data_IF_503636261749
#
_entry.id   IF_503636261749
#
_cell.length_a   1.000
_cell.length_b   1.000
_cell.length_c   1.000
_cell.angle_alpha   90.00
_cell.angle_beta   90.00
_cell.angle_gamma   90.00
#
_symmetry.space_group_name_H-M   'P 1'
#
loop_
_entity.id
_entity.type
_entity.pdbx_description
1 polymer ?
#
# COMPACT_ATOMS: atom_id res chain seq x y z
N UNK A 1 14.16 50.67 -60.88
CA UNK A 1 14.83 49.23 -60.44
C UNK A 1 15.12 49.51 -59.26
N UNK A 2 14.78 48.75 -57.64
CA UNK A 2 15.48 48.77 -56.57
C UNK A 2 14.85 48.69 -55.19
N UNK A 3 13.90 47.65 -55.12
CA UNK A 3 12.92 47.73 -53.80
C UNK A 3 13.93 47.22 -52.25
N UNK A 4 13.44 47.76 -51.47
CA UNK A 4 13.75 47.46 -49.98
C UNK A 4 12.76 46.25 -49.54
N UNK A 5 13.65 45.12 -49.30
CA UNK A 5 12.36 44.41 -48.24
C UNK A 5 11.72 44.89 -46.93
N UNK A 6 10.26 45.08 -46.54
CA UNK A 6 9.98 44.79 -45.37
C UNK A 6 10.18 43.77 -45.17
N UNK A 7 10.96 43.74 -43.95
CA UNK A 7 10.81 42.21 -42.70
C UNK A 7 9.81 42.75 -41.98
N UNK A 8 8.72 42.29 -41.68
CA UNK A 8 7.24 41.21 -41.10
C UNK A 8 8.21 40.20 -40.17
N UNK A 9 8.76 40.60 -38.85
CA UNK A 9 8.44 39.28 -37.85
C UNK A 9 7.44 38.84 -37.03
N UNK A 10 7.17 37.97 -38.06
CA UNK A 10 5.85 36.83 -37.04
C UNK A 10 6.02 35.70 -37.21
N UNK A 11 5.79 35.13 -36.38
CA UNK A 11 6.22 33.73 -35.72
C UNK A 11 5.65 33.48 -33.84
N UNK A 12 5.09 33.57 -33.56
CA UNK A 12 4.68 32.94 -31.84
C UNK A 12 5.16 31.22 -32.11
N UNK A 13 6.38 31.35 -30.82
CA UNK A 13 6.62 30.01 -30.31
C UNK A 13 5.74 29.23 -29.90
N UNK A 14 5.41 27.99 -29.99
CA UNK A 14 4.39 27.14 -29.23
C UNK A 14 4.58 27.36 -27.94
N UNK A 15 3.48 27.40 -27.14
CA UNK A 15 3.45 27.86 -25.91
C UNK A 15 3.95 26.54 -25.55
N UNK A 16 5.03 26.59 -24.93
CA UNK A 16 5.38 25.10 -23.75
C UNK A 16 4.23 24.55 -22.76
N UNK A 17 3.70 23.81 -23.31
CA UNK A 17 2.44 23.03 -22.62
C UNK A 17 3.23 22.44 -20.96
N UNK A 18 2.57 23.56 -19.62
CA UNK A 18 2.79 23.08 -18.93
C UNK A 18 2.86 21.80 -18.63
N UNK A 19 3.69 20.98 -17.94
CA UNK A 19 3.60 19.61 -17.41
C UNK A 19 2.43 19.61 -16.42
N UNK A 20 1.52 18.43 -16.69
CA UNK A 20 0.60 18.45 -15.78
C UNK A 20 0.31 18.41 -13.76
N UNK A 21 0.01 19.32 -13.49
CA UNK A 21 0.20 19.02 -12.01
C UNK A 21 -0.03 18.05 -11.30
N UNK A 22 -0.88 16.69 -12.14
CA UNK A 22 -0.92 15.61 -11.02
C UNK A 22 -0.56 14.40 -12.07
N UNK A 23 -1.01 13.09 -11.86
CA UNK A 23 -1.18 11.64 -12.83
C UNK A 23 -2.60 12.06 -13.15
N UNK A 24 -2.83 11.62 -14.57
CA UNK A 24 -4.21 11.59 -15.16
C UNK A 24 -5.03 10.46 -14.22
N UNK A 25 -4.86 9.39 -13.43
CA UNK A 25 -5.49 8.96 -12.18
C UNK A 25 -5.58 10.01 -11.57
N UNK A 26 -4.81 10.64 -10.72
CA UNK A 26 -5.45 11.40 -9.67
C UNK A 26 -6.25 12.57 -10.21
N UNK A 27 -6.46 13.37 -11.34
CA UNK A 27 -7.33 14.06 -11.81
C UNK A 27 -8.80 13.77 -12.13
N UNK A 28 -8.71 12.66 -12.29
CA UNK A 28 -9.86 11.59 -12.50
C UNK A 28 -10.49 11.30 -11.55
N UNK A 29 -9.40 11.16 -10.16
CA UNK A 29 -10.10 11.24 -8.48
C UNK A 29 -10.83 12.50 -8.75
N UNK A 30 -9.51 13.79 -8.54
CA UNK A 30 -10.54 15.00 -8.30
C UNK A 30 -11.63 15.17 -8.60
N UNK A 31 -11.76 14.85 -10.04
CA UNK A 31 -13.20 15.13 -10.44
C UNK A 31 -14.57 14.44 -10.19
N UNK A 32 -13.98 13.46 -9.10
CA UNK A 32 -15.11 12.45 -8.61
C UNK A 32 -15.22 13.11 -7.40
N UNK A 33 -14.54 14.28 -7.07
CA UNK A 33 -14.75 14.50 -4.97
C UNK A 33 -14.92 16.07 -5.27
N UNK A 34 -16.05 16.45 -4.22
CA UNK A 34 -16.91 17.69 -4.13
C UNK A 34 -16.41 17.80 -2.87
N UNK A 35 -16.02 19.23 -2.15
CA UNK A 35 -15.98 19.86 -1.33
C UNK A 35 -16.67 20.94 -1.33
N UNK A 36 -17.51 21.58 0.04
CA UNK A 36 -18.37 22.23 0.06
C UNK A 36 -17.67 23.50 0.38
N UNK A 37 -17.84 24.87 -0.04
CA UNK A 37 -16.91 26.21 0.81
C UNK A 37 -17.60 26.24 1.82
N UNK A 38 -18.38 25.64 2.98
CA UNK A 38 -18.69 25.16 4.55
C UNK A 38 -17.35 24.38 5.24
N UNK A 39 -16.86 23.82 4.34
CA UNK A 39 -15.72 23.01 5.09
C UNK A 39 -16.23 22.09 6.07
N UNK A 40 -17.41 21.60 5.78
CA UNK A 40 -18.37 21.14 6.84
C UNK A 40 -18.94 19.74 6.10
N UNK A 41 -19.42 19.89 4.67
CA UNK A 41 -20.03 18.67 4.07
C UNK A 41 -19.24 18.30 2.95
N UNK A 42 -18.75 17.20 2.21
CA UNK A 42 -18.05 16.52 1.01
C UNK A 42 -18.66 15.59 0.43
N UNK A 43 -18.80 15.23 -1.17
CA UNK A 43 -18.74 13.59 -1.56
C UNK A 43 -17.99 13.18 -2.44
N UNK A 44 -17.79 11.95 -2.55
CA UNK A 44 -17.05 11.06 -3.54
C UNK A 44 -17.50 10.11 -4.06
N UNK A 45 -17.71 10.25 -5.30
CA UNK A 45 -18.46 9.73 -6.30
C UNK A 45 -19.98 9.93 -5.91
N UNK A 46 -20.35 10.17 -5.53
CA UNK A 46 -22.17 10.45 -4.66
C UNK A 46 -22.15 10.35 -3.42
N UNK A 47 -21.20 9.51 -2.94
CA UNK A 47 -20.85 9.48 -1.23
C UNK A 47 -20.93 10.17 -0.61
N UNK A 48 -22.23 11.13 -0.09
CA UNK A 48 -22.04 11.93 1.20
C UNK A 48 -21.10 12.08 2.33
N UNK A 49 -20.56 13.12 2.66
CA UNK A 49 -19.56 12.72 4.01
C UNK A 49 -19.46 13.94 4.90
N UNK A 50 -20.18 14.37 6.15
CA UNK A 50 -20.44 15.36 6.89
C UNK A 50 -19.45 15.61 8.68
N UNK A 51 -18.75 16.33 8.67
CA UNK A 51 -17.78 16.81 9.78
C UNK A 51 -18.57 18.01 10.55
N UNK A 52 -18.32 18.09 11.53
CA UNK A 52 -18.57 19.34 12.73
C UNK A 52 -17.44 20.27 12.68
N UNK A 53 -16.39 20.52 11.74
CA UNK A 53 -14.88 21.24 11.61
C UNK A 53 -14.66 21.00 10.73
N UNK A 54 -13.42 21.53 10.08
CA UNK A 54 -12.99 21.20 8.97
C UNK A 54 -12.26 19.84 8.92
N UNK A 55 -11.54 19.69 10.42
CA UNK A 55 -10.22 18.76 10.61
C UNK A 55 -11.53 17.61 10.71
N UNK A 56 -12.69 17.89 11.19
CA UNK A 56 -13.04 16.13 11.03
C UNK A 56 -13.01 16.18 9.55
N UNK A 57 -13.79 16.93 8.56
CA UNK A 57 -14.25 16.24 7.53
C UNK A 57 -13.04 15.86 6.93
N UNK A 58 -12.41 16.68 7.14
CA UNK A 58 -10.86 15.71 6.05
C UNK A 58 -10.66 14.91 6.34
N UNK A 59 -10.86 14.21 7.95
CA UNK A 59 -10.57 12.87 8.58
C UNK A 59 -11.68 11.62 8.25
N UNK A 60 -12.75 12.36 8.24
CA UNK A 60 -14.03 11.40 7.53
C UNK A 60 -13.79 11.55 6.01
N UNK A 61 -13.34 12.36 4.97
CA UNK A 61 -13.10 12.35 3.46
C UNK A 61 -11.91 11.92 3.36
N UNK A 62 -11.20 11.51 4.25
CA UNK A 62 -9.65 10.87 3.65
C UNK A 62 -10.29 9.16 3.65
N UNK A 63 -11.18 9.26 4.89
CA UNK A 63 -11.64 7.31 5.31
C UNK A 63 -12.38 7.26 4.12
N UNK A 64 -13.57 8.46 3.74
CA UNK A 64 -14.47 8.21 2.58
C UNK A 64 -13.76 7.72 0.64
N UNK A 65 -12.55 8.65 0.42
CA UNK A 65 -11.66 8.57 -0.33
C UNK A 65 -10.96 7.04 -0.01
N UNK A 66 -9.75 6.83 0.94
CA UNK A 66 -9.74 5.30 0.92
C UNK A 66 -11.06 4.05 0.69
N UNK A 67 -11.90 4.40 0.96
CA UNK A 67 -13.27 3.03 1.14
C UNK A 67 -13.13 2.90 -0.72
N UNK A 68 -13.63 4.04 -0.94
CA UNK A 68 -14.53 4.13 -2.27
C UNK A 68 -13.10 3.85 -3.59
N UNK A 69 -12.10 4.97 -3.55
CA UNK A 69 -11.18 4.94 -4.68
C UNK A 69 -10.16 4.29 -4.69
N UNK A 70 -9.44 3.80 -2.89
CA UNK A 70 -8.39 2.54 -2.44
C UNK A 70 -8.98 1.35 -2.48
N UNK A 71 -9.22 1.03 -1.74
CA UNK A 71 -10.54 0.02 -1.38
C UNK A 71 -11.15 -0.30 -2.56
N UNK A 72 -11.95 0.44 -3.31
CA UNK A 72 -12.69 -0.36 -4.23
C UNK A 72 -14.40 -0.57 -4.05
N UNK A 73 -14.35 0.04 -3.14
CA UNK A 73 -16.30 -0.11 -2.04
C UNK A 73 -17.35 0.81 -3.03
N UNK A 74 -18.20 0.13 -3.46
CA UNK A 74 -19.30 1.14 -3.96
C UNK A 74 -19.49 2.55 -3.29
N UNK A 75 -19.83 3.47 -3.96
CA UNK A 75 -20.25 4.79 -3.22
C UNK A 75 -21.68 4.57 -2.30
N UNK A 76 -22.40 3.76 -2.73
CA UNK A 76 -23.47 3.47 -2.46
C UNK A 76 -23.86 2.25 -1.90
N UNK A 77 -23.97 1.64 -0.89
CA UNK A 77 -24.23 0.57 -0.14
C UNK A 77 -25.75 -0.02 0.36
N UNK A 78 -25.86 -0.51 -0.48
CA UNK A 78 -27.76 -1.13 -0.58
C UNK A 78 -27.21 -2.17 0.24
N UNK A 79 -27.74 -1.93 1.65
CA UNK A 79 -28.46 -3.34 2.48
C UNK A 79 -27.52 -4.36 2.99
N UNK A 80 -25.76 -3.73 2.90
CA UNK A 80 -25.09 -4.35 3.34
C UNK A 80 -25.04 -4.18 4.98
N UNK A 81 -25.14 -5.25 5.98
CA UNK A 81 -25.17 -5.09 6.97
C UNK A 81 -23.91 -4.17 7.73
N UNK A 82 -23.26 -3.77 9.03
CA UNK A 82 -22.08 -3.55 8.95
C UNK A 82 -20.74 -4.43 9.02
N UNK A 83 -19.63 -3.88 8.50
CA UNK A 83 -18.97 -5.08 8.05
C UNK A 83 -18.20 -6.20 9.07
N UNK A 84 -18.65 -7.51 9.19
CA UNK A 84 -18.60 -8.19 10.42
C UNK A 84 -17.01 -8.24 10.16
N UNK A 85 -16.26 -7.91 11.05
CA UNK A 85 -14.93 -8.26 11.84
C UNK A 85 -14.92 -9.82 11.64
N UNK A 86 -15.57 -10.59 11.92
CA UNK A 86 -15.63 -12.36 11.37
C UNK A 86 -14.09 -12.31 10.49
N UNK A 87 -13.81 -13.51 11.08
CA UNK A 87 -12.07 -14.23 10.96
C UNK A 87 -12.60 -15.12 10.29
N UNK A 88 -13.92 -15.42 9.29
CA UNK A 88 -13.68 -16.80 8.95
C UNK A 88 -13.51 -17.00 7.93
N UNK A 89 -12.43 -16.50 7.36
CA UNK A 89 -11.16 -16.70 6.59
C UNK A 89 -10.05 -17.26 7.45
N UNK A 90 -9.39 -17.03 8.37
CA UNK A 90 -8.53 -17.19 8.57
C UNK A 90 -7.78 -18.35 8.67
N UNK A 91 -8.55 -19.52 9.32
CA UNK A 91 -8.23 -20.71 9.02
C UNK A 91 -8.07 -21.37 7.60
N UNK A 92 -8.64 -21.22 6.75
CA UNK A 92 -7.89 -21.02 5.17
C UNK A 92 -6.97 -20.67 4.85
N UNK A 93 -6.78 -19.58 5.31
CA UNK A 93 -5.31 -18.68 5.25
C UNK A 93 -4.24 -18.94 6.07
N UNK A 94 -4.49 -19.73 7.28
CA UNK A 94 -3.68 -20.21 7.84
C UNK A 94 -2.51 -21.69 6.86
N UNK A 95 -4.01 -22.22 6.98
CA UNK A 95 -3.78 -23.51 6.07
C UNK A 95 -2.84 -23.63 4.99
N UNK A 96 -3.03 -22.51 4.03
CA UNK A 96 -2.55 -21.98 2.82
C UNK A 96 -0.87 -21.25 3.08
N UNK A 97 -0.55 -21.27 4.61
CA UNK A 97 1.14 -20.60 4.71
C UNK A 97 1.96 -21.70 4.33
N UNK A 98 2.81 -22.05 3.12
CA UNK A 98 3.39 -23.35 3.16
C UNK A 98 4.88 -23.28 3.99
N UNK A 99 4.66 -22.84 4.97
CA UNK A 99 6.16 -22.81 6.15
C UNK A 99 4.95 -22.90 7.53
N UNK A 100 5.91 -23.22 8.22
CA UNK A 100 5.46 -22.78 9.76
C UNK A 100 5.95 -21.86 10.44
N UNK A 101 7.25 -21.53 10.01
CA UNK A 101 8.19 -20.98 11.14
C UNK A 101 8.92 -19.77 10.20
N UNK A 102 9.38 -18.67 10.37
CA UNK A 102 10.28 -17.74 9.65
C UNK A 102 11.31 -17.66 10.98
N UNK A 103 12.68 -18.21 10.09
CA UNK A 103 14.08 -17.85 10.78
C UNK A 103 14.69 -16.52 11.18
N UNK A 104 14.62 -16.14 12.03
CA UNK A 104 15.51 -14.91 12.48
C UNK A 104 16.68 -14.81 13.16
N UNK A 105 17.43 -14.54 12.44
CA UNK A 105 19.11 -13.87 13.40
C UNK A 105 18.49 -12.72 14.25
N UNK A 106 18.84 -13.17 15.72
CA UNK A 106 18.63 -12.05 17.19
C UNK A 106 20.32 -12.53 17.71
N UNK A 107 20.32 -11.11 18.39
CA UNK A 107 21.30 -10.94 19.32
C UNK A 107 21.13 -11.79 20.77
N UNK A 108 21.63 -12.74 21.49
CA UNK A 108 21.60 -13.64 22.57
C UNK A 108 22.15 -12.26 23.51
N UNK A 109 21.46 -11.99 24.33
CA UNK A 109 21.36 -11.32 25.62
C UNK A 109 22.29 -11.68 26.89
N UNK A 110 21.32 -13.48 27.47
CA UNK A 110 21.83 -14.05 28.27
C UNK A 110 21.45 -15.32 27.89
N UNK A 111 22.16 -16.29 28.82
CA UNK A 111 22.17 -17.86 28.87
C UNK A 111 22.27 -18.38 30.15
N UNK A 112 21.12 -18.81 30.79
CA UNK A 112 20.56 -18.71 32.42
C UNK A 112 20.34 -20.69 32.42
N UNK A 113 19.79 -21.03 33.72
CA UNK A 113 19.36 -22.21 33.93
C UNK A 113 18.14 -22.35 33.06
N UNK A 114 17.65 -21.50 32.79
CA UNK A 114 16.16 -21.35 32.45
C UNK A 114 16.58 -21.42 30.87
N UNK A 115 17.08 -21.18 30.22
CA UNK A 115 17.76 -21.23 28.90
C UNK A 115 18.09 -19.70 28.24
N UNK A 116 17.86 -19.63 26.95
CA UNK A 116 18.28 -18.27 26.28
C UNK A 116 17.40 -17.46 26.24
N UNK A 117 17.73 -16.14 26.50
CA UNK A 117 16.53 -15.25 26.40
C UNK A 117 17.70 -14.05 25.33
N UNK A 118 16.54 -13.87 23.81
CA UNK A 118 16.98 -12.74 23.24
C UNK A 118 16.57 -12.02 22.56
N UNK A 119 17.14 -11.12 22.17
CA UNK A 119 16.46 -9.66 21.51
C UNK A 119 16.12 -10.06 20.02
N UNK A 120 14.40 -9.46 20.62
CA UNK A 120 13.69 -10.00 19.42
C UNK A 120 12.88 -8.37 19.22
N UNK A 121 12.73 -7.86 18.08
CA UNK A 121 11.89 -6.48 17.62
C UNK A 121 12.02 -5.75 19.04
N UNK A 122 12.50 -5.41 19.49
CA UNK A 122 12.79 -4.31 21.02
C UNK A 122 12.70 -5.19 21.85
N UNK A 123 12.08 -6.20 21.95
CA UNK A 123 11.84 -6.63 22.87
C UNK A 123 13.05 -7.86 23.83
N UNK A 124 12.63 -8.22 25.05
CA UNK A 124 13.52 -9.54 25.42
C UNK A 124 12.37 -10.71 25.54
N UNK A 125 12.76 -11.98 24.96
CA UNK A 125 12.35 -12.74 25.12
C UNK A 125 13.16 -14.21 25.36
N UNK A 126 12.52 -15.21 26.08
CA UNK A 126 13.42 -16.25 26.52
C UNK A 126 12.63 -17.51 25.70
N UNK A 127 13.49 -17.78 25.55
CA UNK A 127 13.13 -19.35 23.99
C UNK A 127 12.67 -20.15 24.89
N UNK A 128 11.35 -20.82 24.18
CA UNK A 128 11.11 -22.06 24.84
C UNK A 128 11.61 -22.98 23.87
N UNK A 129 11.57 -24.15 24.62
CA UNK A 129 12.20 -25.67 23.71
C UNK A 129 11.94 -25.21 22.46
N UNK A 130 12.96 -26.16 21.27
CA UNK A 130 12.22 -26.60 20.43
C UNK A 130 12.64 -25.19 19.52
N UNK A 131 12.59 -23.99 19.58
CA UNK A 131 12.83 -22.30 18.83
C UNK A 131 13.98 -21.84 18.56
N UNK A 132 14.93 -22.86 19.20
CA UNK A 132 16.31 -22.75 18.54
C UNK A 132 16.18 -23.42 17.43
N UNK A 133 17.40 -22.99 15.88
CA UNK A 133 16.95 -23.58 15.13
C UNK A 133 18.32 -24.21 14.83
N UNK A 134 19.09 -22.95 15.31
CA UNK A 134 20.84 -23.29 14.94
C UNK A 134 21.65 -22.75 16.40
N UNK A 135 22.29 -23.49 16.33
CA UNK A 135 23.43 -23.02 18.10
C UNK A 135 23.88 -21.83 17.72
N UNK A 136 24.21 -21.50 19.08
CA UNK A 136 24.64 -19.62 19.32
C UNK A 136 26.15 -19.88 18.59
N UNK A 137 26.32 -18.63 17.12
CA UNK A 137 27.86 -18.73 16.86
C UNK A 137 28.67 -18.35 18.17
N UNK A 138 30.05 -18.53 18.66
CA UNK A 138 30.20 -18.12 19.61
C UNK A 138 31.34 -17.29 19.49
N UNK A 139 31.88 -16.68 18.06
CA UNK A 139 32.22 -15.19 17.68
C UNK A 139 31.51 -14.65 17.69
N UNK A 140 30.29 -14.00 17.45
CA UNK A 140 28.88 -13.58 17.35
C UNK A 140 27.79 -13.28 18.73
N UNK A 141 27.69 -13.81 19.06
CA UNK A 141 26.58 -14.28 20.48
C UNK A 141 25.39 -13.63 19.47
N UNK A 142 25.35 -14.36 18.56
CA UNK A 142 23.45 -14.74 17.77
C UNK A 142 23.07 -15.73 17.61
N UNK A 143 22.05 -15.99 17.70
CA UNK A 143 20.99 -17.31 17.10
C UNK A 143 20.51 -17.23 16.21
N UNK A 144 20.14 -18.23 15.54
CA UNK A 144 19.02 -18.59 14.63
C UNK A 144 17.49 -19.17 15.26
N UNK A 145 16.56 -18.17 15.29
CA UNK A 145 15.28 -19.00 16.10
C UNK A 145 13.95 -19.10 15.14
N UNK A 146 13.41 -19.62 15.74
CA UNK A 146 11.87 -20.20 15.17
C UNK A 146 10.79 -19.55 15.41
N UNK A 147 10.19 -18.75 14.51
CA UNK A 147 9.44 -17.77 15.18
C UNK A 147 7.62 -17.89 14.25
N UNK A 148 6.84 -18.38 15.32
CA UNK A 148 5.44 -18.75 13.94
C UNK A 148 5.38 -17.68 12.84
N UNK A 149 5.35 -18.10 11.31
CA UNK A 149 4.71 -17.45 10.48
C UNK A 149 3.62 -16.44 10.59
N UNK A 150 2.91 -17.73 11.14
CA UNK A 150 1.34 -17.10 10.85
C UNK A 150 1.16 -15.90 11.59
N UNK A 151 0.50 -14.98 12.26
CA UNK A 151 0.49 -13.90 12.66
C UNK A 151 -0.96 -13.18 12.47
N UNK A 152 -1.87 -14.24 12.85
CA UNK A 152 -3.67 -13.73 13.20
C UNK A 152 -3.57 -12.43 14.48
N UNK A 153 -4.52 -12.17 13.93
CA UNK A 153 -4.81 -10.72 14.90
C UNK A 153 -4.06 -9.30 14.42
N UNK A 154 -3.25 -9.30 14.10
CA UNK A 154 -2.03 -8.17 14.03
C UNK A 154 -2.34 -7.26 13.36
N UNK A 155 -3.45 -7.34 12.20
CA UNK A 155 -4.26 -6.30 11.50
C UNK A 155 -5.49 -6.39 11.60
N UNK A 156 -6.06 -5.66 11.83
CA UNK A 156 -7.58 -5.01 12.18
C UNK A 156 -7.90 -5.70 10.48
N UNK A 157 -8.49 -6.99 10.28
CA UNK A 157 -9.33 -7.31 9.21
C UNK A 157 -8.65 -7.77 8.14
N UNK A 158 -7.40 -8.33 8.78
CA UNK A 158 -6.37 -8.95 7.80
C UNK A 158 -6.14 -10.22 8.85
N UNK A 159 -5.76 -10.98 8.17
CA UNK A 159 -4.71 -12.50 8.42
C UNK A 159 -3.32 -11.79 7.75
N UNK A 160 -2.20 -11.99 8.80
CA UNK A 160 -0.56 -11.58 8.28
C UNK A 160 0.37 -12.92 8.30
N UNK A 161 1.08 -13.47 7.86
CA UNK A 161 2.18 -14.26 7.28
C UNK A 161 3.44 -13.64 6.94
N UNK A 162 4.36 -14.11 7.75
CA UNK A 162 5.83 -14.08 7.26
C UNK A 162 6.55 -15.00 6.90
N UNK A 163 7.32 -14.65 5.47
CA UNK A 163 8.11 -15.50 4.79
C UNK A 163 8.85 -16.57 5.84
N UNK A 164 9.20 -17.53 5.13
CA UNK A 164 10.47 -18.54 5.85
C UNK A 164 11.11 -17.43 6.16
N UNK A 165 12.15 -16.36 5.14
CA UNK A 165 12.96 -15.33 5.84
C UNK A 165 12.42 -14.15 6.24
N UNK A 166 12.94 -13.53 7.33
CA UNK A 166 12.46 -12.53 7.25
C UNK A 166 12.73 -10.87 6.46
N UNK A 167 11.90 -9.87 6.05
CA UNK A 167 11.98 -8.98 5.51
C UNK A 167 13.24 -7.97 6.17
N UNK A 168 14.21 -7.60 5.27
CA UNK A 168 14.69 -6.81 6.04
C UNK A 168 14.69 -5.24 5.72
N UNK A 169 14.80 -5.14 7.30
CA UNK A 169 14.28 -3.89 8.12
C UNK A 169 14.51 -2.34 7.85
N UNK A 170 16.02 -2.25 6.57
CA UNK A 170 16.45 -1.23 6.48
C UNK A 170 16.30 -0.97 4.71
N UNK A 171 15.67 -2.30 3.99
CA UNK A 171 15.43 -2.28 2.26
C UNK A 171 14.46 -1.45 2.44
N UNK A 172 13.63 -0.34 1.59
CA UNK A 172 12.62 -0.12 1.23
C UNK A 172 11.55 -0.94 0.19
N UNK A 173 10.33 -0.75 1.02
CA UNK A 173 9.47 -2.16 0.50
C UNK A 173 8.30 -1.38 0.00
N UNK A 174 8.44 -2.44 -1.49
CA UNK A 174 7.19 -2.60 -2.30
C UNK A 174 6.11 -3.50 -1.38
N UNK A 175 4.99 -2.85 -2.26
CA UNK A 175 3.50 -3.42 -2.00
C UNK A 175 3.37 -3.72 -3.02
N UNK A 176 2.27 -5.05 -3.11
CA UNK A 176 2.01 -5.56 -4.06
C UNK A 176 0.45 -5.60 -4.37
N UNK A 177 -0.46 -5.46 -4.16
CA UNK A 177 -1.76 -5.40 -4.21
C UNK A 177 -2.23 -6.54 -5.43
N UNK A 178 -3.28 -7.20 -4.85
CA UNK A 178 -4.21 -8.20 -5.36
C UNK A 178 -5.97 -8.18 -5.36
N UNK A 179 -6.38 -7.55 -6.49
CA UNK A 179 -8.17 -6.74 -6.46
C UNK A 179 -8.40 -8.74 -6.26
N UNK A 180 -8.95 -8.80 -4.78
CA UNK A 180 -9.81 -9.89 -4.97
C UNK A 180 -11.22 -9.70 -4.42
N UNK A 181 -12.19 -10.09 -6.00
CA UNK A 181 -13.64 -10.27 -5.46
C UNK A 181 -14.11 -11.39 -4.20
N UNK A 182 -13.79 -12.50 -4.33
CA UNK A 182 -14.74 -13.80 -3.86
C UNK A 182 -13.65 -14.20 -2.37
N UNK A 183 -14.20 -14.95 -1.19
CA UNK A 183 -12.73 -15.22 -1.02
C UNK A 183 -11.94 -16.38 -1.08
N UNK A 184 -13.18 -17.11 -1.95
CA UNK A 184 -12.15 -18.37 -2.88
C UNK A 184 -10.89 -17.81 -3.47
N UNK A 185 -10.95 -16.97 -4.41
CA UNK A 185 -9.85 -16.18 -5.12
C UNK A 185 -9.06 -16.02 -3.93
N UNK A 186 -9.20 -15.17 -3.12
CA UNK A 186 -8.50 -14.78 -1.23
C UNK A 186 -7.45 -15.82 -1.33
N UNK A 187 -7.97 -16.82 -0.87
CA UNK A 187 -7.00 -18.24 -0.60
C UNK A 187 -6.38 -18.31 -1.42
N UNK A 188 -6.93 -18.61 -2.87
CA UNK A 188 -6.24 -19.05 -4.11
C UNK A 188 -5.16 -18.62 -4.37
N UNK A 189 -5.20 -17.06 -4.54
CA UNK A 189 -4.36 -15.99 -4.80
C UNK A 189 -3.51 -15.70 -3.87
N UNK A 190 -3.22 -15.23 -2.76
CA UNK A 190 -2.67 -15.89 -0.99
C UNK A 190 -1.44 -16.83 -1.71
N UNK A 191 -2.04 -18.61 -1.38
CA UNK A 191 -1.44 -19.55 -1.53
C UNK A 191 -0.71 -19.52 -2.50
N UNK A 192 -0.53 -19.08 -4.23
CA UNK A 192 0.08 -18.80 -4.94
C UNK A 192 1.48 -18.17 -4.92
N UNK A 193 1.07 -16.82 -4.20
CA UNK A 193 1.87 -15.84 -3.76
C UNK A 193 2.80 -16.58 -3.07
N UNK A 194 2.55 -17.00 -2.27
CA UNK A 194 2.93 -17.94 -0.62
C UNK A 194 4.29 -18.34 -1.00
N UNK A 195 3.43 -19.55 -2.38
CA UNK A 195 4.39 -21.13 -2.81
C UNK A 195 5.50 -19.96 -4.03
N UNK A 196 4.87 -19.62 -4.70
CA UNK A 196 5.97 -18.34 -5.30
C UNK A 196 7.05 -17.93 -4.94
N UNK A 197 7.15 -16.89 -3.90
CA UNK A 197 8.22 -16.31 -3.26
C UNK A 197 9.08 -16.95 -2.25
N UNK A 198 8.32 -18.26 -1.88
CA UNK A 198 9.08 -19.42 -0.88
C UNK A 198 10.36 -19.96 -2.20
N UNK A 199 9.61 -20.54 -3.11
CA UNK A 199 10.50 -21.30 -4.48
C UNK A 199 11.38 -20.66 -5.03
N UNK A 200 11.04 -19.21 -4.83
CA UNK A 200 12.24 -18.00 -5.45
C UNK A 200 13.09 -17.34 -4.42
N UNK A 201 13.20 -17.94 -2.72
CA UNK A 201 13.93 -17.49 -1.81
C UNK A 201 13.64 -15.55 -1.58
N UNK A 202 12.63 -15.50 -1.83
CA UNK A 202 12.30 -13.77 -1.67
C UNK A 202 11.83 -13.58 0.04
N UNK A 203 12.40 -13.14 0.76
CA UNK A 203 11.60 -12.46 1.75
C UNK A 203 10.93 -11.73 1.97
N UNK A 204 9.62 -11.92 2.30
CA UNK A 204 8.17 -11.34 2.41
C UNK A 204 7.77 -11.03 3.72
N UNK A 205 6.72 -10.03 3.56
CA UNK A 205 5.40 -10.52 4.02
C UNK A 205 4.19 -9.93 3.80
N UNK A 206 2.97 -10.48 4.19
CA UNK A 206 2.01 -10.59 3.17
C UNK A 206 0.43 -10.99 4.10
N UNK A 207 0.02 -10.04 4.08
CA UNK A 207 -1.59 -9.70 4.52
C UNK A 207 -3.15 -10.62 3.29
N UNK A 208 -3.77 -10.88 4.06
CA UNK A 208 -5.05 -11.23 3.55
C UNK A 208 -6.35 -10.84 3.89
N UNK A 209 -7.06 -10.24 3.59
CA UNK A 209 -8.92 -9.96 4.09
C UNK A 209 -8.98 -11.15 5.00
N UNK A 210 -9.07 -11.09 5.77
CA UNK A 210 -9.26 -12.54 6.66
C UNK A 210 -10.79 -12.61 7.18
N UNK A 211 -12.30 -11.90 6.54
CA UNK A 211 -13.20 -12.11 6.42
C UNK A 211 -13.92 -12.11 5.25
N UNK A 212 -14.79 -12.54 5.21
CA UNK A 212 -15.50 -12.24 3.27
C UNK A 212 -16.76 -11.50 3.42
N UNK A 213 -17.17 -10.86 4.40
CA UNK A 213 -17.80 -9.14 4.28
C UNK A 213 -16.70 -8.29 3.56
N UNK A 214 -15.74 -8.46 3.86
CA UNK A 214 -14.68 -7.63 3.64
C UNK A 214 -14.16 -7.61 2.04
N UNK A 215 -14.57 -8.56 1.50
CA UNK A 215 -15.01 -8.65 -0.33
C UNK A 215 -15.80 -7.71 -0.98
N UNK A 216 -15.87 -7.74 -2.15
CA UNK A 216 -14.35 -7.29 -3.13
C UNK A 216 -13.57 -6.23 -2.63
N UNK A 217 -12.44 -6.27 -3.02
CA UNK A 217 -11.49 -5.46 -2.49
C UNK A 217 -10.28 -4.99 -3.04
N UNK A 218 -9.56 -3.70 -3.70
CA UNK A 218 -8.75 -4.04 -4.25
C UNK A 218 -7.35 -4.30 -3.71
N UNK A 219 -7.23 -4.10 -2.61
CA UNK A 219 -6.35 -4.81 -1.48
C UNK A 219 -6.51 -5.79 -0.32
N UNK A 220 -7.18 -6.57 -1.23
CA UNK A 220 -7.81 -7.79 -0.93
C UNK A 220 -6.57 -9.07 -0.16
N UNK A 221 -5.63 -9.07 -1.38
CA UNK A 221 -4.23 -9.36 -0.73
C UNK A 221 -2.97 -8.53 -1.22
N UNK A 222 -2.39 -8.52 0.01
CA UNK A 222 -1.11 -7.48 0.00
C UNK A 222 0.11 -8.39 0.03
N UNK A 223 1.51 -7.84 -0.69
CA UNK A 223 3.11 -8.67 -0.10
C UNK A 223 3.77 -7.70 -0.06
N UNK A 224 4.22 -7.87 0.45
CA UNK A 224 5.10 -6.42 1.32
C UNK A 224 6.81 -7.30 0.68
N UNK A 225 7.76 -6.96 -0.47
CA UNK A 225 8.61 -7.60 -0.80
C UNK A 225 9.93 -6.29 -0.47
N UNK A 226 11.24 -6.52 -0.29
CA UNK A 226 12.11 -5.40 -0.30
C UNK A 226 12.47 -5.37 -1.56
N UNK A 227 13.03 -3.77 -2.06
CA UNK A 227 13.61 -3.23 -2.73
C UNK A 227 14.56 -4.12 -4.39
N UNK A 228 15.61 -4.56 -3.11
CA UNK A 228 16.26 -5.75 -4.47
C UNK A 228 15.81 -6.88 -4.63
N UNK A 229 14.48 -7.24 -4.67
CA UNK A 229 13.33 -8.12 -4.99
C UNK A 229 12.73 -8.12 -5.97
N UNK A 230 13.01 -6.45 -6.38
CA UNK A 230 12.14 -6.08 -7.55
C UNK A 230 11.78 -7.42 -9.26
N UNK A 231 12.59 -7.75 -8.98
CA UNK A 231 13.33 -8.31 -10.34
C UNK A 231 11.96 -9.84 -10.35
N UNK A 232 11.51 -10.19 -9.49
CA UNK A 232 10.90 -11.34 -8.90
C UNK A 232 9.23 -10.38 -9.05
N UNK A 233 8.57 -9.61 -9.43
CA UNK A 233 7.31 -9.04 -9.23
C UNK A 233 7.33 -9.26 -10.49
N UNK A 234 7.13 -9.46 -11.90
CA UNK A 234 6.63 -10.16 -12.94
C UNK A 234 5.84 -11.20 -13.22
N UNK A 235 6.94 -12.50 -12.64
CA UNK A 235 6.70 -13.83 -12.17
C UNK A 235 5.43 -13.93 -10.60
N UNK A 236 5.59 -12.91 -10.04
CA UNK A 236 4.44 -13.00 -8.83
C UNK A 236 3.42 -12.37 -9.28
N UNK A 237 3.49 -11.47 -10.48
CA UNK A 237 1.90 -10.65 -10.77
C UNK A 237 1.59 -12.47 -11.89
N UNK A 238 2.23 -13.14 -12.62
CA UNK A 238 1.80 -13.92 -13.53
C UNK A 238 1.44 -15.13 -12.16
N UNK A 239 2.03 -15.52 -11.50
CA UNK A 239 1.67 -16.53 -10.36
C UNK A 239 -0.02 -16.18 -9.60
N UNK A 240 -0.38 -15.43 -9.86
CA UNK A 240 -1.33 -14.88 -9.05
C UNK A 240 -2.60 -14.82 -10.30
N UNK A 241 -2.08 -14.17 -11.54
CA UNK A 241 -3.17 -13.74 -12.60
C UNK A 241 -4.03 -14.83 -12.86
N UNK A 242 -3.55 -16.11 -12.61
CA UNK A 242 -4.34 -17.10 -13.06
C UNK A 242 -5.06 -17.79 -12.03
N UNK A 243 -5.37 -17.01 -11.33
CA UNK A 243 -6.42 -17.08 -9.93
C UNK A 243 -8.32 -16.61 -10.98
N UNK A 244 -9.02 -17.34 -10.49
CA UNK A 244 -10.49 -17.51 -10.82
C UNK A 244 -11.02 -15.96 -10.00
N UNK A 245 -12.05 -15.21 -10.31
CA UNK A 245 -12.49 -14.27 -9.85
C UNK A 245 -12.23 -13.08 -9.76
N UNK A 246 -10.34 -12.92 -9.88
CA UNK A 246 -9.77 -11.87 -9.24
C UNK A 246 -10.60 -10.31 -10.08
N UNK A 247 -10.23 -9.64 -9.68
CA UNK A 247 -11.15 -7.69 -10.14
C UNK A 247 -9.87 -7.56 -11.15
N UNK A 248 -10.41 -7.13 -12.74
CA UNK A 248 -9.07 -6.20 -13.07
C UNK A 248 -8.62 -4.80 -13.13
N UNK A 249 -9.53 -3.90 -12.13
CA UNK A 249 -8.99 -2.80 -11.17
C UNK A 249 -7.98 -2.56 -10.43
N UNK A 250 -7.52 -1.94 -10.65
CA UNK A 250 -6.11 -1.28 -9.60
C UNK A 250 -6.67 0.24 -8.92
N UNK A 251 -6.17 0.19 -7.78
CA UNK A 251 -5.93 1.86 -7.50
C UNK A 251 -5.34 2.65 -8.08
N UNK A 252 -6.13 3.87 -7.82
CA UNK A 252 -5.20 4.88 -8.79
C UNK A 252 -3.99 5.55 -8.01
N UNK A 253 -3.53 5.44 -7.05
CA UNK A 253 -2.43 5.36 -6.20
C UNK A 253 -1.36 3.91 -6.38
N UNK A 254 -1.49 3.35 -7.22
CA UNK A 254 -1.07 2.26 -7.72
C UNK A 254 -0.74 2.33 -9.15
N UNK A 255 0.42 1.67 -9.54
CA UNK A 255 0.93 1.38 -11.07
C UNK A 255 0.64 0.01 -11.24
N UNK A 256 -0.10 -0.11 -12.05
CA UNK A 256 -0.30 -1.46 -12.64
C UNK A 256 0.54 -2.60 -13.24
N UNK A 257 0.95 -3.82 -13.01
CA UNK A 257 1.74 -4.73 -13.07
C UNK A 257 1.12 -5.91 -14.27
N UNK A 258 -0.56 -5.99 -13.98
CA UNK A 258 -1.31 -6.92 -14.34
C UNK A 258 -2.97 -6.50 -14.28
N UNK A 259 -3.58 -6.73 -15.17
CA UNK A 259 -4.96 -6.54 -14.71
C UNK A 259 -5.59 -7.57 -13.41
N UNK A 260 -5.74 -6.44 -12.67
CA UNK A 260 -6.04 -7.01 -10.80
C UNK A 260 -4.59 -7.38 -9.82
N UNK A 261 -3.39 -6.56 -10.65
CA UNK A 261 -2.29 -6.90 -9.78
C UNK A 261 -1.50 -5.35 -9.93
N UNK A 262 -1.04 -4.75 -8.73
CA UNK A 262 -0.72 -3.41 -8.61
C UNK A 262 0.06 -3.36 -8.12
N UNK A 263 1.30 -2.21 -7.83
CA UNK A 263 2.67 -2.14 -6.98
C UNK A 263 2.31 -0.95 -6.86
N UNK A 264 2.68 -0.35 -5.16
CA UNK A 264 3.34 1.15 -4.99
C UNK A 264 4.48 1.05 -3.45
N UNK A 265 5.29 1.82 -3.88
CA UNK A 265 6.10 2.21 -2.27
C UNK A 265 5.37 2.11 -1.18
N UNK A 266 6.22 1.65 -0.03
CA UNK A 266 5.41 1.67 1.13
C UNK A 266 5.57 3.62 1.49
N UNK A 267 4.98 4.06 1.93
CA UNK A 267 4.64 5.07 2.49
C UNK A 267 5.93 5.43 3.50
N UNK A 268 6.60 6.41 3.31
CA UNK A 268 7.93 6.77 4.32
C UNK A 268 7.92 8.30 5.03
N UNK A 269 6.40 8.80 4.78
CA UNK A 269 5.71 9.85 6.01
C UNK A 269 6.13 9.59 7.44
N UNK A 270 7.19 10.54 7.47
CA UNK A 270 8.06 11.17 9.14
C UNK A 270 6.98 10.94 10.22
N UNK A 271 6.27 12.47 9.45
CA UNK A 271 4.74 13.25 10.34
C UNK A 271 4.33 12.68 11.40
N UNK A 272 4.03 13.20 12.87
CA UNK A 272 3.50 12.66 13.86
C UNK A 272 2.15 12.23 13.42
N UNK A 273 1.61 11.01 13.62
CA UNK A 273 0.19 9.96 12.83
C UNK A 273 0.66 9.56 11.53
N UNK A 274 1.64 9.76 10.97
CA UNK A 274 1.67 9.08 9.57
C UNK A 274 2.30 8.03 9.32
N UNK A 275 3.57 7.53 10.49
CA UNK A 275 3.59 6.65 10.25
C UNK A 275 2.99 5.06 10.56
N UNK A 276 3.35 3.94 9.76
CA UNK A 276 2.82 3.14 9.92
C UNK A 276 1.22 2.93 8.90
N UNK A 277 1.06 3.88 8.37
CA UNK A 277 -0.36 4.18 7.42
C UNK A 277 -0.26 2.88 6.51
N UNK A 278 -1.36 2.60 5.86
CA UNK A 278 -1.64 1.85 4.75
C UNK A 278 -1.42 2.48 3.76
N UNK A 279 -1.31 2.61 2.06
CA UNK A 279 -1.21 3.45 1.33
C UNK A 279 -2.31 4.07 0.99
N UNK A 280 -3.45 3.48 0.77
CA UNK A 280 -4.52 4.12 0.79
C UNK A 280 -4.97 5.31 1.43
N UNK A 281 -4.90 4.99 2.98
CA UNK A 281 -4.74 6.16 4.36
C UNK A 281 -3.86 7.11 3.79
N UNK A 282 -2.87 7.10 3.63
CA UNK A 282 -1.78 7.86 3.16
C UNK A 282 -2.18 8.59 2.13
N UNK A 283 -2.39 8.28 0.89
CA UNK A 283 -2.62 9.08 -0.36
C UNK A 283 -3.87 10.00 0.26
N UNK A 284 -5.01 9.43 0.76
CA UNK A 284 -6.31 9.88 1.00
C UNK A 284 -5.98 10.69 1.96
N UNK A 285 -5.32 10.80 2.92
CA UNK A 285 -4.89 11.49 4.13
C UNK A 285 -4.71 13.07 3.66
N UNK A 286 -3.78 12.93 2.34
CA UNK A 286 -3.06 14.19 1.63
C UNK A 286 -4.32 14.64 0.84
N UNK A 287 -4.71 14.01 0.19
CA UNK A 287 -5.91 14.51 -1.17
C UNK A 287 -6.88 14.62 -0.22
N UNK A 288 -7.43 14.53 0.97
CA UNK A 288 -8.10 15.52 1.71
C UNK A 288 -7.79 16.53 2.57
N UNK A 289 -7.01 16.48 2.79
CA UNK A 289 -5.57 17.90 3.34
C UNK A 289 -5.78 19.13 2.60
N UNK A 290 -5.49 18.56 0.96
CA UNK A 290 -5.18 19.24 -0.48
C UNK A 290 -7.21 20.30 -0.37
N UNK A 291 -7.87 19.54 -0.38
CA UNK A 291 -9.06 19.61 -0.94
C UNK A 291 -9.84 20.55 0.08
N UNK A 292 -9.78 19.75 1.63
CA UNK A 292 -10.41 20.74 2.53
C UNK A 292 -9.78 22.33 2.97
N UNK A 293 -8.59 21.90 2.68
CA UNK A 293 -7.56 23.46 2.36
C UNK A 293 -8.24 24.48 1.25
N UNK A 294 -8.07 24.37 0.08
CA UNK A 294 -9.00 24.99 -0.84
C UNK A 294 -10.38 25.30 -0.86
N UNK A 295 -11.15 24.69 0.09
CA UNK A 295 -12.44 25.11 -0.11
C UNK A 295 -12.50 25.90 1.35
N UNK A 296 -11.60 25.90 2.20
CA UNK A 296 -11.87 26.85 3.49
C UNK A 296 -10.99 28.11 3.54
N UNK A 297 -9.75 27.43 2.64
CA UNK A 297 -8.78 28.77 2.32
C UNK A 297 -8.80 29.08 0.91
N UNK A 298 -9.73 29.53 -0.17
CA UNK A 298 -9.43 29.61 -1.08
C UNK A 298 -8.07 31.19 -1.45
N UNK A 299 -7.14 31.05 -2.48
CA UNK A 299 -6.68 32.04 -2.85
C UNK A 299 -6.28 32.31 -4.40
N UNK A 300 -7.50 31.54 -4.91
CA UNK A 300 -7.48 31.89 -6.58
C UNK A 300 -6.74 30.91 -7.31
N UNK A 301 -5.52 29.73 -6.79
CA UNK A 301 -5.36 28.86 -7.12
C UNK A 301 -6.41 27.80 -7.60
N UNK A 302 -5.96 26.64 -8.54
CA UNK A 302 -6.90 25.80 -8.90
C UNK A 302 -6.79 24.50 -7.85
N UNK A 303 -7.45 23.74 -7.96
CA UNK A 303 -8.07 22.88 -6.33
C UNK A 303 -6.59 21.64 -7.11
N UNK A 304 -6.12 21.54 -7.93
CA UNK A 304 -5.28 20.68 -8.26
C UNK A 304 -4.03 20.62 -7.26
N UNK A 305 -3.86 22.30 -7.57
CA UNK A 305 -2.66 23.48 -6.67
C UNK A 305 -2.08 23.15 -5.08
N UNK A 306 -3.84 22.52 -4.71
CA UNK A 306 -3.63 22.81 -3.24
C UNK A 306 -3.56 21.07 -3.27
N UNK A 307 -4.17 19.92 -4.08
CA UNK A 307 -3.65 18.91 -3.58
C UNK A 307 -2.29 17.94 -3.93
N UNK A 308 -1.50 18.85 -5.08
CA UNK A 308 -0.25 19.13 -5.16
C UNK A 308 0.62 19.34 -3.98
N UNK A 309 0.31 20.16 -3.56
CA UNK A 309 1.04 20.95 -2.48
C UNK A 309 1.32 19.57 -1.24
N UNK A 310 -0.40 19.43 -1.07
CA UNK A 310 -0.44 18.60 0.16
C UNK A 310 0.23 17.21 0.02
N UNK A 311 0.17 16.63 -1.69
CA UNK A 311 0.83 15.45 -1.89
C UNK A 311 2.05 15.80 -1.38
N UNK A 312 2.87 16.81 -2.08
CA UNK A 312 4.69 16.78 -1.69
C UNK A 312 4.84 16.95 -0.72
N UNK A 313 3.96 17.85 0.41
CA UNK A 313 4.04 17.89 1.96
C UNK A 313 4.02 16.70 2.74
N UNK A 314 3.85 15.56 2.02
CA UNK A 314 3.73 13.97 2.54
C UNK A 314 4.52 13.09 2.03
N UNK A 315 5.65 13.97 0.99
CA UNK A 315 6.67 12.93 -0.03
C UNK A 315 6.15 12.26 -0.71
N UNK A 316 5.39 12.61 -0.97
CA UNK A 316 4.15 11.63 -2.38
C UNK A 316 4.47 12.17 -3.86
N UNK A 317 4.96 11.44 -4.70
CA UNK A 317 4.90 12.13 -6.01
C UNK A 317 3.64 12.38 -6.88
N UNK A 318 3.37 13.62 -6.50
CA UNK A 318 2.25 14.22 -7.50
C UNK A 318 1.81 13.62 -9.07
N UNK A 319 3.24 12.81 -9.72
CA UNK A 319 2.71 12.64 -10.64
C UNK A 319 2.79 11.00 -11.39
N UNK A 320 3.14 10.84 -9.90
CA UNK A 320 3.32 8.66 -9.74
C UNK A 320 2.71 9.05 -8.28
N UNK A 321 1.58 8.60 -7.98
CA UNK A 321 1.47 8.50 -7.02
C UNK A 321 1.70 7.31 -5.96
N UNK A 322 1.97 6.28 -7.17
CA UNK A 322 2.82 4.89 -6.15
C UNK A 322 4.09 5.21 -5.84
N UNK A 323 4.35 6.12 -5.91
CA UNK A 323 5.89 6.69 -5.30
C UNK A 323 5.52 7.64 -4.13
N UNK A 324 6.61 8.09 -3.33
CA UNK A 324 7.25 8.84 -3.06
C UNK A 324 8.16 9.40 -3.12
N UNK A 325 8.64 10.38 -3.11
CA UNK A 325 9.65 11.30 -3.93
C UNK A 325 11.17 10.65 -3.81
N UNK A 326 11.31 9.65 -2.27
CA UNK A 326 12.74 9.18 -2.36
C UNK A 326 12.54 7.87 -2.50
N UNK A 327 11.17 7.38 -3.99
CA UNK A 327 11.61 5.73 -3.94
C UNK A 327 12.76 5.84 -5.20
N UNK A 328 13.24 4.56 -4.43
CA UNK A 328 14.38 4.04 -5.64
C UNK A 328 13.46 3.85 -7.02
N UNK A 329 14.27 3.75 -8.25
CA UNK A 329 13.26 3.47 -9.81
C UNK A 329 12.56 2.23 -9.65
N UNK A 330 11.52 2.22 -10.23
CA UNK A 330 11.17 0.64 -10.41
C UNK A 330 12.36 0.32 -11.58
N UNK A 331 12.59 -0.98 -11.38
CA UNK A 331 13.23 -1.62 -12.49
C UNK A 331 13.07 -2.26 -13.90
N UNK A 332 13.01 -1.73 -14.66
CA UNK A 332 12.56 -1.77 -15.96
C UNK A 332 12.14 -3.21 -16.09
N UNK A 333 10.87 -3.70 -16.02
CA UNK A 333 9.96 -4.85 -16.46
C UNK A 333 9.49 -5.63 -17.32
N UNK A 334 11.10 -4.95 -18.54
CA UNK A 334 10.77 -5.59 -19.81
C UNK A 334 10.65 -7.26 -19.70
N UNK A 335 10.11 -7.57 -20.17
CA UNK A 335 10.39 -8.99 -20.69
C UNK A 335 11.26 -10.29 -21.04
N UNK A 336 11.76 -11.56 -19.86
CA UNK A 336 12.36 -12.28 -19.89
C UNK A 336 11.10 -13.34 -20.69
#
# INVERSE_FOLDING_TARGET
MNGMPSHRVAGFGPALESAPLLSEKLEDVLDSVHVNRDGLTASVSGRAVTGTSPLTLSGQLATALYQVIHVGRPAVEEGRGPDSLERDLEAELAGAVPHRYTRHRVPVLTEDQSGLIVGLTGVRVRLGPGRLAEGVAESQREATILVAAARPSLSPGFFLADGSMPLAGDDPVLRVYVHVRTPEAAVESWSKALEYLEAHSVPYRAKASSSRGLLPRRDGVVVYVGSRHQAALPGLAQAVTGTSDLGSDCSPFTRALAPGVALAWEPDDTRPGMRNTSLGEHRSRAIAAGLVKEATQPDGRLKATFVRDALLEAGIDPSDPSRNLSSPPFISLIEN
#
